data_IF_870555477219
#
_entry.id   IF_870555477219
#
_cell.length_a   1.000
_cell.length_b   1.000
_cell.length_c   1.000
_cell.angle_alpha   90.00
_cell.angle_beta   90.00
_cell.angle_gamma   90.00
#
_symmetry.space_group_name_H-M   'P 1'
#
loop_
_entity.id
_entity.type
_entity.pdbx_description
1 polymer ?
#
# COMPACT_ATOMS: atom_id res chain seq x y z
N UNK A 1 31.07 -11.65 29.23
CA UNK A 1 29.55 -10.55 29.74
C UNK A 1 28.87 -9.91 29.07
N UNK A 2 27.57 -10.10 28.24
CA UNK A 2 26.63 -9.40 27.68
C UNK A 2 26.48 -9.33 26.60
N UNK A 3 25.75 -10.88 26.31
CA UNK A 3 25.21 -11.16 25.23
C UNK A 3 23.92 -10.48 25.53
N UNK A 4 23.90 -9.16 24.26
CA UNK A 4 22.40 -8.91 24.05
C UNK A 4 22.70 -9.45 22.34
N UNK A 5 21.47 -10.53 22.38
CA UNK A 5 20.70 -10.69 21.00
C UNK A 5 20.04 -10.05 20.90
N UNK A 6 20.08 -8.66 20.08
CA UNK A 6 19.23 -8.10 19.92
C UNK A 6 18.26 -9.20 18.50
N UNK A 7 16.97 -9.42 19.69
CA UNK A 7 16.00 -9.89 18.46
C UNK A 7 15.74 -9.14 17.42
N UNK A 8 15.62 -9.24 16.43
CA UNK A 8 15.34 -8.27 15.38
C UNK A 8 13.78 -8.61 15.57
N UNK A 9 12.81 -7.76 15.97
CA UNK A 9 11.88 -7.40 15.85
C UNK A 9 11.13 -7.40 14.74
N UNK A 10 10.66 -8.42 14.29
CA UNK A 10 10.18 -8.05 12.64
C UNK A 10 9.42 -7.08 12.15
N UNK A 11 9.21 -6.75 10.96
CA UNK A 11 8.09 -5.41 11.21
C UNK A 11 6.85 -5.52 11.04
N UNK A 12 6.59 -6.60 11.07
CA UNK A 12 5.45 -7.17 11.38
C UNK A 12 4.44 -7.03 12.93
N UNK A 13 5.96 -6.83 14.26
CA UNK A 13 5.38 -7.04 15.96
C UNK A 13 5.19 -5.75 15.96
N UNK A 14 5.22 -4.43 15.08
CA UNK A 14 4.67 -3.38 15.49
C UNK A 14 3.74 -2.99 14.32
N UNK A 15 2.51 -3.22 14.03
CA UNK A 15 1.51 -3.05 12.77
C UNK A 15 0.82 -1.86 13.27
N UNK A 16 0.26 -1.72 14.48
CA UNK A 16 -0.18 -0.28 14.89
C UNK A 16 0.45 0.17 16.10
N UNK A 17 0.20 1.44 16.30
CA UNK A 17 0.33 2.27 17.69
C UNK A 17 -1.22 2.12 18.37
N UNK A 18 -2.01 1.93 17.79
CA UNK A 18 -3.96 1.41 18.10
C UNK A 18 -4.10 0.28 17.92
N UNK A 19 -4.75 0.17 19.82
CA UNK A 19 -5.02 -1.28 19.72
C UNK A 19 -6.32 -1.67 18.89
N UNK A 20 -7.23 -1.00 19.12
CA UNK A 20 -8.17 -0.80 17.63
C UNK A 20 -8.07 -1.43 16.14
N UNK A 21 -6.98 -0.92 15.80
CA UNK A 21 -6.10 -1.28 14.57
C UNK A 21 -5.38 -2.61 14.94
N UNK A 22 -4.36 -3.25 15.51
CA UNK A 22 -4.25 -4.12 16.01
C UNK A 22 -4.82 -5.40 16.23
N UNK A 23 -6.05 -5.10 17.07
CA UNK A 23 -7.38 -6.19 16.68
C UNK A 23 -7.49 -6.14 15.41
N UNK A 24 -7.69 -5.83 14.45
CA UNK A 24 -8.70 -5.69 13.17
C UNK A 24 -7.12 -6.25 12.38
N UNK A 25 -6.09 -5.49 12.41
CA UNK A 25 -4.91 -6.56 11.44
C UNK A 25 -4.80 -8.01 12.51
N UNK A 26 -5.01 -8.18 13.59
CA UNK A 26 -4.81 -9.68 13.72
C UNK A 26 -5.83 -10.24 12.95
N UNK A 27 -7.45 -9.65 13.47
CA UNK A 27 -8.34 -10.64 12.52
C UNK A 27 -8.36 -10.74 11.07
N UNK A 28 -7.55 -9.63 10.05
CA UNK A 28 -7.47 -9.55 8.77
C UNK A 28 -6.62 -11.15 9.15
N UNK A 29 -5.08 -11.12 9.76
CA UNK A 29 -4.46 -12.40 10.07
C UNK A 29 -4.68 -13.42 9.76
N UNK A 30 -5.97 -13.97 10.59
CA UNK A 30 -6.81 -15.24 11.00
C UNK A 30 -7.46 -15.34 9.75
N UNK A 31 -8.21 -14.32 8.98
CA UNK A 31 -8.93 -14.46 8.09
C UNK A 31 -8.20 -15.05 6.93
N UNK A 32 -7.06 -14.25 6.23
CA UNK A 32 -6.44 -14.20 4.90
C UNK A 32 -4.45 -13.96 5.39
N UNK A 33 -3.56 -15.02 5.66
CA UNK A 33 -2.53 -14.16 5.83
C UNK A 33 -2.63 -13.50 4.34
N UNK A 34 -2.15 -14.00 3.14
CA UNK A 34 -1.82 -13.26 1.98
C UNK A 34 -2.81 -11.55 2.04
N UNK A 35 -3.80 -11.72 1.76
CA UNK A 35 -4.56 -10.05 2.51
C UNK A 35 -3.91 -9.19 3.57
N UNK A 36 -3.62 -9.52 4.27
CA UNK A 36 -2.61 -8.95 5.43
C UNK A 36 -1.05 -7.95 4.58
N UNK A 37 -0.46 -9.60 4.33
CA UNK A 37 0.72 -9.45 3.24
C UNK A 37 0.70 -8.22 2.54
N UNK A 38 -0.33 -8.16 1.39
CA UNK A 38 -0.43 -7.32 0.18
C UNK A 38 -0.70 -5.90 1.63
N UNK A 39 -2.07 -5.36 2.14
CA UNK A 39 -1.74 -4.49 3.35
C UNK A 39 -0.41 -4.19 3.86
N UNK A 40 -0.12 -5.25 3.96
CA UNK A 40 1.66 -4.06 4.60
C UNK A 40 2.30 -3.49 3.61
N UNK A 41 2.51 -4.38 2.33
CA UNK A 41 3.54 -4.22 1.08
C UNK A 41 3.07 -2.37 0.76
N UNK A 42 1.51 -2.40 0.47
CA UNK A 42 1.13 -1.75 0.14
C UNK A 42 0.51 -0.32 0.85
N UNK A 43 0.69 -0.58 2.76
CA UNK A 43 1.37 0.07 3.45
C UNK A 43 2.68 1.19 3.27
N UNK A 44 3.88 0.37 2.82
CA UNK A 44 5.20 0.55 2.68
C UNK A 44 4.92 1.57 1.50
N UNK A 45 4.40 1.14 0.25
CA UNK A 45 4.34 1.84 -0.98
C UNK A 45 3.77 3.10 -0.44
N UNK A 46 2.56 3.19 0.16
CA UNK A 46 1.61 4.44 0.49
C UNK A 46 2.75 5.48 1.62
N UNK A 47 3.23 4.98 2.26
CA UNK A 47 3.89 5.54 3.37
C UNK A 47 4.85 6.39 2.48
N UNK A 48 5.71 6.21 1.78
CA UNK A 48 6.77 6.54 0.85
C UNK A 48 6.47 7.48 -0.22
N UNK A 49 5.39 7.15 -0.37
CA UNK A 49 4.59 8.34 -1.70
C UNK A 49 4.21 9.41 -0.98
N UNK A 50 3.53 9.03 0.61
CA UNK A 50 2.88 10.05 1.14
C UNK A 50 4.12 11.66 1.87
N UNK A 51 5.26 10.98 1.71
CA UNK A 51 6.58 11.84 2.31
C UNK A 51 6.58 12.47 1.18
N UNK A 52 6.92 11.95 -0.41
CA UNK A 52 7.76 12.37 -1.69
C UNK A 52 5.93 13.71 -2.07
N UNK A 53 5.09 13.38 -1.01
CA UNK A 53 4.06 14.76 -1.44
C UNK A 53 3.54 15.45 0.08
N UNK A 54 5.12 15.06 0.68
CA UNK A 54 4.61 16.29 1.98
C UNK A 54 4.01 16.33 2.65
N UNK A 55 3.04 14.76 2.88
CA UNK A 55 1.89 14.80 3.66
C UNK A 55 2.22 15.08 5.07
N UNK A 56 1.48 15.93 6.51
CA UNK A 56 1.94 15.75 7.68
C UNK A 56 2.37 14.35 8.26
N UNK A 57 2.38 14.36 9.37
CA UNK A 57 2.78 12.79 10.08
C UNK A 57 1.21 12.11 10.63
N UNK A 58 0.25 13.29 10.91
CA UNK A 58 -1.08 12.71 11.20
C UNK A 58 -1.51 12.34 9.82
N UNK A 59 -2.04 12.56 8.75
CA UNK A 59 -2.11 11.76 7.48
C UNK A 59 -0.66 11.19 6.95
N UNK A 60 0.16 10.81 7.50
CA UNK A 60 0.64 9.78 6.88
C UNK A 60 0.47 8.37 7.85
N UNK A 61 0.01 8.59 9.27
CA UNK A 61 -1.02 7.60 10.19
C UNK A 61 -2.28 7.71 9.66
N UNK A 62 -3.06 7.91 9.10
CA UNK A 62 -4.24 7.79 8.75
C UNK A 62 -3.72 7.15 7.19
N UNK A 63 -3.10 7.19 6.33
CA UNK A 63 -2.86 6.53 5.15
C UNK A 63 -2.54 5.48 5.45
N UNK A 64 -1.42 5.18 6.37
CA UNK A 64 -0.74 4.24 6.26
C UNK A 64 -1.97 2.72 7.15
N UNK A 65 -2.55 3.47 8.42
CA UNK A 65 -3.83 2.31 8.84
C UNK A 65 -4.56 2.13 7.50
N UNK A 66 -4.99 3.31 6.62
CA UNK A 66 -5.89 3.04 5.16
C UNK A 66 -5.68 2.16 4.53
N UNK A 67 -3.73 1.74 4.23
CA UNK A 67 -3.56 1.15 3.29
C UNK A 67 -3.18 -0.39 4.16
N UNK A 68 -2.92 -0.33 5.20
CA UNK A 68 -2.93 -1.70 6.12
C UNK A 68 -4.30 -2.13 5.48
N UNK A 69 -5.33 -1.82 6.13
CA UNK A 69 -6.71 -2.24 5.90
C UNK A 69 -7.43 -1.76 4.81
N UNK A 70 -6.93 -1.53 3.42
CA UNK A 70 -8.12 -1.11 2.59
C UNK A 70 -8.47 -2.38 2.11
N UNK A 71 -8.41 -3.57 1.96
CA UNK A 71 -9.12 -4.55 1.57
C UNK A 71 -9.71 -5.56 3.30
N UNK A 72 -10.05 -4.97 4.54
CA UNK A 72 -10.58 -5.78 5.31
C UNK A 72 -12.27 -5.93 4.77
N UNK A 73 -12.74 -5.12 4.29
CA UNK A 73 -13.99 -5.49 4.09
C UNK A 73 -14.54 -6.51 2.90
N UNK A 74 -12.96 -7.56 2.59
CA UNK A 74 -12.90 -8.72 1.93
C UNK A 74 -13.20 -10.05 3.00
N UNK A 75 -12.99 -9.63 4.61
CA UNK A 75 -13.42 -10.31 5.60
C UNK A 75 -15.41 -10.66 5.34
N UNK A 76 -16.37 -9.79 4.84
CA UNK A 76 -17.27 -10.07 4.41
C UNK A 76 -18.36 -10.49 3.81
N UNK A 77 -17.15 -11.45 3.07
CA UNK A 77 -17.82 -12.00 1.74
C UNK A 77 -17.46 -13.47 2.35
N UNK A 78 -18.84 -14.34 1.52
CA UNK A 78 -18.90 -15.84 1.71
C UNK A 78 -17.80 -16.73 1.82
N UNK A 79 -17.79 -17.28 2.87
CA UNK A 79 -16.60 -18.58 2.41
C UNK A 79 -16.94 -19.68 1.44
N UNK A 80 -15.70 -19.00 0.79
CA UNK A 80 -15.91 -19.92 -0.73
C UNK A 80 -15.94 -19.15 -2.11
N UNK A 81 -16.63 -17.82 -2.23
CA UNK A 81 -16.26 -16.97 -3.52
C UNK A 81 -15.02 -16.55 -3.34
N UNK A 82 -13.73 -16.51 -2.88
CA UNK A 82 -12.41 -16.09 -2.85
C UNK A 82 -11.43 -17.35 -3.82
N UNK A 83 -12.48 -18.69 -3.44
CA UNK A 83 -11.61 -20.09 -4.17
C UNK A 83 -11.95 -20.43 -5.40
N UNK A 84 -13.45 -19.70 -5.54
CA UNK A 84 -13.89 -20.57 -7.35
C UNK A 84 -13.49 -19.52 -8.34
N UNK A 85 -12.41 -20.13 -8.89
CA UNK A 85 -12.39 -20.36 -10.54
C UNK A 85 -13.26 -19.67 -11.36
N UNK A 86 -12.55 -18.16 -11.79
CA UNK A 86 -12.32 -17.57 -12.29
C UNK A 86 -13.37 -17.46 -13.71
N UNK A 87 -14.65 -17.63 -13.68
CA UNK A 87 -15.84 -16.91 -14.05
C UNK A 87 -17.22 -16.49 -13.19
N UNK A 88 -16.46 -15.10 -12.44
CA UNK A 88 -18.48 -14.37 -12.53
C UNK A 88 -17.92 -12.86 -12.36
N UNK A 89 -17.56 -12.60 -13.68
CA UNK A 89 -17.26 -11.21 -14.33
C UNK A 89 -18.44 -10.19 -13.59
N UNK A 90 -19.58 -10.60 -13.28
CA UNK A 90 -20.56 -9.54 -12.88
C UNK A 90 -20.40 -9.66 -11.26
N UNK A 91 -19.91 -10.65 -10.80
CA UNK A 91 -20.00 -11.27 -9.05
C UNK A 91 -18.23 -10.19 -8.71
N UNK A 92 -17.13 -10.52 -9.16
CA UNK A 92 -15.93 -9.79 -9.14
C UNK A 92 -16.01 -8.66 -9.50
N UNK A 93 -17.13 -7.92 -10.30
CA UNK A 93 -17.08 -6.42 -10.24
C UNK A 93 -17.75 -6.14 -8.98
N UNK A 94 -18.78 -6.38 -8.56
CA UNK A 94 -19.77 -5.91 -7.50
C UNK A 94 -19.08 -6.39 -6.36
N UNK A 95 -18.00 -7.24 -6.03
CA UNK A 95 -17.41 -7.57 -5.12
C UNK A 95 -16.51 -6.32 -5.09
N UNK A 96 -15.96 -6.09 -5.84
CA UNK A 96 -14.47 -5.33 -6.06
C UNK A 96 -14.99 -3.52 -5.18
N UNK A 97 -16.25 -3.55 -6.06
CA UNK A 97 -17.15 -2.00 -5.55
C UNK A 97 -17.85 -2.14 -4.48
N UNK A 98 -18.02 -3.15 -3.56
CA UNK A 98 -18.43 -3.81 -2.06
C UNK A 98 -17.46 -3.51 -1.42
N UNK A 99 -16.47 -4.19 -1.74
CA UNK A 99 -15.30 -4.38 -0.87
C UNK A 99 -15.43 -3.01 0.40
N UNK A 100 -14.54 -1.90 -0.62
CA UNK A 100 -13.74 -0.56 0.06
C UNK A 100 -15.50 -0.24 0.95
N UNK A 101 -16.33 -0.38 0.40
CA UNK A 101 -17.54 0.12 1.07
C UNK A 101 -17.46 -0.50 2.52
N UNK A 102 -17.78 -2.08 2.58
CA UNK A 102 -17.88 -2.70 3.82
C UNK A 102 -16.86 -2.52 4.68
N UNK A 103 -15.29 -2.44 3.88
CA UNK A 103 -14.53 -2.22 4.93
C UNK A 103 -14.44 -0.92 5.65
N UNK A 104 -14.86 0.26 4.62
CA UNK A 104 -15.29 1.59 5.68
C UNK A 104 -16.52 1.58 7.02
N UNK A 105 -17.58 0.54 6.15
CA UNK A 105 -18.56 0.15 7.27
C UNK A 105 -18.42 -0.33 8.50
N UNK A 106 -17.20 -1.12 8.54
CA UNK A 106 -16.46 -1.97 9.49
C UNK A 106 -15.61 -1.06 10.41
N UNK A 107 -15.26 -0.03 9.97
CA UNK A 107 -14.57 0.89 10.96
C UNK A 107 -15.45 1.90 11.24
N UNK A 108 -16.69 1.98 10.97
CA UNK A 108 -17.62 3.25 11.51
C UNK A 108 -17.95 3.27 13.12
N UNK A 109 -17.41 2.04 13.55
CA UNK A 109 -17.87 2.22 15.06
C UNK A 109 -16.86 2.82 16.30
N UNK A 110 -15.65 3.54 15.48
CA UNK A 110 -14.65 3.82 15.80
C UNK A 110 -14.37 5.54 15.05
N UNK A 111 -14.70 6.57 16.10
CA UNK A 111 -14.65 7.90 15.13
C UNK A 111 -13.38 8.46 15.22
N UNK A 112 -12.17 7.79 15.64
CA UNK A 112 -10.66 8.02 15.66
C UNK A 112 -10.55 7.64 13.76
N UNK A 113 -10.95 6.63 13.62
CA UNK A 113 -10.56 5.93 12.34
C UNK A 113 -11.54 6.62 11.38
N UNK A 114 -12.53 7.73 10.97
CA UNK A 114 -13.18 8.14 10.46
C UNK A 114 -12.62 8.23 9.29
N UNK A 115 -11.25 9.22 9.03
CA UNK A 115 -10.34 9.98 7.90
C UNK A 115 -10.34 8.11 7.21
N UNK A 116 -9.23 6.92 8.15
CA UNK A 116 -9.11 5.68 7.41
C UNK A 116 -10.37 4.92 6.96
N UNK A 117 -11.05 5.12 7.35
CA UNK A 117 -12.10 4.58 6.34
C UNK A 117 -12.60 5.21 5.23
N UNK A 118 -12.49 6.74 5.05
CA UNK A 118 -12.84 7.57 4.06
C UNK A 118 -12.00 7.26 3.13
N UNK A 119 -10.73 7.01 3.24
CA UNK A 119 -9.93 6.89 2.31
C UNK A 119 -9.96 5.43 1.77
N UNK A 120 -10.26 4.16 2.61
CA UNK A 120 -10.37 3.56 2.17
C UNK A 120 -12.03 3.17 1.34
N UNK A 121 -12.59 3.71 1.77
CA UNK A 121 -13.91 3.65 0.71
C UNK A 121 -13.71 4.15 -0.83
N UNK A 122 -12.40 5.32 -1.17
CA UNK A 122 -12.10 5.73 -2.17
C UNK A 122 -11.14 5.78 -2.54
N UNK A 123 -10.47 4.63 -2.41
CA UNK A 123 -9.53 4.16 -3.35
C UNK A 123 -9.42 3.62 -4.36
N UNK A 124 -10.24 3.51 -4.94
CA UNK A 124 -10.92 2.70 -6.33
C UNK A 124 -11.62 3.87 -7.17
N UNK A 125 -11.75 5.52 -6.34
CA UNK A 125 -11.79 6.23 -7.14
C UNK A 125 -10.64 6.72 -8.32
N UNK A 126 -10.89 6.94 -9.61
CA UNK A 126 -9.96 7.20 -10.63
C UNK A 126 -9.80 8.51 -10.65
N UNK A 127 -8.50 8.90 -11.61
CA UNK A 127 -8.51 10.35 -11.74
C UNK A 127 -9.10 11.22 -13.13
N UNK A 128 -9.53 10.24 -13.88
CA UNK A 128 -10.54 10.70 -14.87
C UNK A 128 -12.06 10.42 -14.63
N UNK A 129 -12.35 9.87 -13.24
CA UNK A 129 -13.72 10.08 -12.83
C UNK A 129 -14.42 9.06 -13.54
N UNK A 130 -13.75 7.67 -13.97
CA UNK A 130 -14.15 6.31 -14.40
C UNK A 130 -14.18 5.29 -13.33
N UNK A 131 -13.91 5.76 -11.90
CA UNK A 131 -13.94 5.47 -11.15
C UNK A 131 -15.04 4.80 -9.89
N UNK A 132 -15.26 4.55 -8.83
CA UNK A 132 -16.21 4.06 -7.71
C UNK A 132 -15.82 4.52 -6.42
N UNK A 133 -16.71 4.75 -5.31
CA UNK A 133 -18.40 4.91 -6.04
C UNK A 133 -19.25 5.97 -6.03
N UNK A 134 -18.36 6.62 -5.95
CA UNK A 134 -18.78 8.42 -6.71
C UNK A 134 -18.58 8.87 -8.28
N UNK A 135 -17.32 8.42 -8.74
CA UNK A 135 -17.05 8.73 -9.70
C UNK A 135 -16.39 10.24 -9.75
N UNK A 136 -15.51 10.27 -8.38
CA UNK A 136 -15.03 11.33 -8.13
C UNK A 136 -14.09 11.94 -9.13
N UNK A 137 -13.33 13.09 -9.78
CA UNK A 137 -12.32 13.31 -10.66
C UNK A 137 -11.59 13.94 -9.98
N UNK A 138 -10.30 13.62 -10.59
CA UNK A 138 -8.99 14.67 -9.90
C UNK A 138 -8.76 14.99 -8.64
N UNK A 139 -8.23 16.14 -8.50
CA UNK A 139 -8.39 16.48 -7.04
C UNK A 139 -9.96 16.48 -6.10
N UNK A 140 -11.00 16.10 -6.74
CA UNK A 140 -12.10 15.65 -6.10
C UNK A 140 -11.78 14.81 -4.99
N UNK A 141 -10.88 13.54 -5.36
CA UNK A 141 -10.57 12.56 -4.72
C UNK A 141 -9.09 12.90 -3.43
N UNK A 142 -9.51 12.76 -2.22
CA UNK A 142 -8.38 12.84 -1.24
C UNK A 142 -6.82 12.62 -1.25
N UNK A 143 -6.10 13.40 -1.14
CA UNK A 143 -4.53 12.92 -1.78
C UNK A 143 -4.11 11.63 -0.98
N UNK A 144 -5.07 11.03 0.60
CA UNK A 144 -4.70 9.86 0.87
C UNK A 144 -5.35 8.46 -0.09
N UNK A 145 -6.39 8.94 -0.72
CA UNK A 145 -6.85 8.16 -1.66
C UNK A 145 -6.45 7.84 -2.68
N UNK A 146 -6.15 8.96 -3.30
CA UNK A 146 -5.07 9.19 -4.56
C UNK A 146 -3.81 8.14 -4.41
N UNK A 147 -2.97 8.33 -3.56
CA UNK A 147 -1.48 7.82 -2.86
C UNK A 147 -1.93 6.01 -2.62
N UNK A 148 -3.05 5.99 -2.20
CA UNK A 148 -3.50 4.22 -1.51
C UNK A 148 -3.38 3.60 -3.22
N UNK A 149 -4.71 4.14 -4.47
CA UNK A 149 -4.84 3.91 -5.08
C UNK A 149 -3.66 3.24 -6.27
N UNK A 150 -2.24 4.28 -5.87
CA UNK A 150 -1.33 3.96 -6.81
C UNK A 150 -0.75 2.68 -6.16
N UNK A 151 -0.36 3.08 -4.99
CA UNK A 151 0.29 1.62 -3.75
C UNK A 151 -0.49 0.14 -4.35
N UNK A 152 -0.98 0.02 -4.32
CA UNK A 152 -2.45 -0.92 -4.35
C UNK A 152 -2.10 -1.62 -5.72
N UNK A 153 -1.70 -0.84 -6.71
CA UNK A 153 -1.90 -1.10 -8.23
C UNK A 153 0.00 -1.38 -8.28
N UNK A 154 0.74 -0.52 -7.37
CA UNK A 154 2.49 -0.93 -7.74
C UNK A 154 2.76 -2.43 -6.67
N UNK A 155 2.17 -2.76 -5.76
CA UNK A 155 1.85 -3.82 -5.36
C UNK A 155 1.77 -5.16 -5.81
N UNK A 156 0.62 -5.49 -6.56
CA UNK A 156 0.16 -6.12 -7.40
C UNK A 156 0.94 -6.43 -8.77
N UNK A 157 1.58 -5.08 -9.57
CA UNK A 157 2.90 -5.00 -10.44
C UNK A 157 3.82 -5.61 -9.78
N UNK A 158 4.40 -5.49 -8.83
CA UNK A 158 5.86 -6.21 -8.60
C UNK A 158 5.32 -7.61 -7.69
N UNK A 159 4.46 -7.73 -7.00
CA UNK A 159 4.11 -9.11 -6.76
C UNK A 159 3.73 -10.38 -8.62
N UNK A 160 3.69 -10.07 -9.16
CA UNK A 160 4.01 -10.85 -10.74
C UNK A 160 4.83 -10.96 -10.69
N UNK A 161 5.35 -12.42 -11.33
CA UNK A 161 6.06 -13.15 -11.83
C UNK A 161 6.85 -12.38 -13.30
N UNK A 162 8.05 -11.93 -13.17
CA UNK A 162 8.98 -11.83 -14.29
C UNK A 162 9.91 -12.89 -14.63
N UNK A 163 10.06 -12.99 -15.57
CA UNK A 163 11.31 -13.57 -16.37
C UNK A 163 13.02 -13.03 -15.41
N UNK A 164 12.81 -11.63 -15.16
CA UNK A 164 13.90 -10.93 -14.34
C UNK A 164 13.30 -9.81 -13.66
N UNK A 165 14.56 -8.79 -12.53
CA UNK A 165 13.94 -7.72 -11.89
C UNK A 165 14.13 -6.59 -12.99
N UNK A 166 15.01 -6.62 -13.94
CA UNK A 166 15.12 -5.34 -14.80
C UNK A 166 13.76 -5.53 -15.58
N UNK A 167 13.73 -6.34 -16.24
CA UNK A 167 12.04 -6.50 -16.47
C UNK A 167 10.70 -6.50 -16.19
N UNK A 168 10.97 -6.69 -14.69
CA UNK A 168 9.38 -6.17 -13.95
C UNK A 168 9.56 -4.97 -13.79
N UNK A 169 10.70 -4.25 -13.58
CA UNK A 169 10.50 -2.78 -13.43
C UNK A 169 10.78 -1.87 -14.46
N UNK A 170 11.03 -2.10 -15.65
CA UNK A 170 10.74 -1.86 -17.10
C UNK A 170 9.24 -1.70 -17.21
N UNK A 171 8.64 -2.97 -16.78
CA UNK A 171 7.11 -3.02 -17.07
C UNK A 171 6.05 -1.95 -16.39
N UNK A 172 6.60 -2.36 -14.72
CA UNK A 172 5.86 -1.15 -14.30
C UNK A 172 5.86 0.35 -14.05
N UNK A 173 7.26 0.74 -14.63
CA UNK A 173 6.95 1.89 -15.16
C UNK A 173 6.16 2.44 -16.26
N UNK A 174 6.07 1.39 -17.32
CA UNK A 174 5.52 1.16 -18.63
C UNK A 174 3.98 0.96 -18.06
N UNK A 175 3.91 0.30 -17.27
CA UNK A 175 1.89 0.20 -17.33
C UNK A 175 1.65 1.43 -16.33
N UNK A 176 2.33 1.86 -15.52
CA UNK A 176 2.07 3.41 -14.86
C UNK A 176 2.05 4.97 -15.43
N UNK A 177 3.27 4.67 -16.46
CA UNK A 177 3.05 5.49 -17.68
C UNK A 177 1.97 5.96 -18.07
N UNK A 178 1.67 4.69 -18.99
CA UNK A 178 0.26 4.54 -19.63
C UNK A 178 -1.22 4.80 -18.96
N UNK A 179 -1.28 4.49 -17.87
CA UNK A 179 -2.45 4.49 -16.21
C UNK A 179 -2.16 6.06 -15.51
N UNK A 180 -1.04 6.91 -16.47
CA UNK A 180 -0.87 8.12 -15.53
C UNK A 180 -2.08 8.85 -16.58
N UNK A 181 -3.04 9.79 -15.77
CA UNK A 181 -3.69 11.10 -15.99
C UNK A 181 -5.48 10.03 -16.53
N UNK A 182 -5.52 9.10 -16.49
CA UNK A 182 -6.50 7.69 -16.37
C UNK A 182 -6.90 7.60 -14.99
N UNK A 183 -6.10 6.53 -14.43
CA UNK A 183 -6.13 6.11 -13.34
C UNK A 183 -5.92 6.73 -12.70
N UNK A 184 -4.40 7.49 -12.85
CA UNK A 184 -3.32 7.86 -11.49
C UNK A 184 -3.57 9.18 -11.86
N UNK A 185 -3.27 9.76 -10.47
CA UNK A 185 -2.41 11.27 -10.59
C UNK A 185 -1.42 11.60 -10.77
N UNK A 186 -0.75 12.13 -12.04
CA UNK A 186 0.08 12.61 -12.96
C UNK A 186 1.28 12.62 -12.10
N UNK A 187 1.21 13.61 -11.13
CA UNK A 187 2.31 14.41 -10.25
C UNK A 187 2.92 13.03 -9.60
N UNK A 188 2.02 11.82 -8.59
CA UNK A 188 2.20 11.11 -7.75
C UNK A 188 2.45 9.82 -8.95
N UNK A 189 2.33 9.59 -10.38
CA UNK A 189 3.31 8.77 -10.92
C UNK A 189 4.24 9.31 -11.33
N UNK A 190 4.72 10.41 -11.52
CA UNK A 190 6.09 10.89 -11.53
C UNK A 190 7.03 10.92 -10.51
N UNK A 191 6.31 11.26 -9.73
CA UNK A 191 6.75 11.20 -7.93
C UNK A 191 7.57 9.42 -7.95
N UNK A 192 6.95 8.29 -8.00
CA UNK A 192 6.88 6.99 -7.56
C UNK A 192 7.94 6.73 -8.68
N UNK A 193 7.89 7.16 -9.96
CA UNK A 193 9.09 6.46 -11.47
C UNK A 193 10.29 7.11 -10.90
N UNK A 194 10.27 8.14 -10.40
CA UNK A 194 11.96 9.00 -10.30
C UNK A 194 12.44 8.17 -8.86
N UNK A 195 11.59 8.20 -7.83
CA UNK A 195 11.96 7.56 -6.38
C UNK A 195 12.42 5.98 -6.93
N UNK A 196 11.50 5.38 -7.96
CA UNK A 196 11.75 3.98 -7.96
C UNK A 196 12.92 3.66 -8.66
N UNK A 197 13.16 4.69 -9.96
CA UNK A 197 14.34 4.17 -10.72
C UNK A 197 15.85 4.73 -9.89
N UNK A 198 15.55 5.91 -9.14
CA UNK A 198 16.79 5.93 -8.14
C UNK A 198 16.95 4.69 -6.72
N UNK A 199 16.06 4.28 -6.56
CA UNK A 199 15.80 3.27 -5.50
C UNK A 199 16.20 1.84 -5.75
N UNK A 200 15.13 1.66 -6.82
CA UNK A 200 15.28 0.51 -7.32
C UNK A 200 16.91 -0.18 -8.57
N UNK A 201 17.06 0.70 -9.03
CA UNK A 201 18.73 0.41 -9.63
C UNK A 201 19.77 0.09 -8.53
N UNK A 202 19.03 0.98 -7.40
CA UNK A 202 21.08 1.13 -6.76
C UNK A 202 20.65 0.04 -5.32
N UNK A 203 19.46 -0.52 -5.37
CA UNK A 203 18.98 -1.39 -4.23
C UNK A 203 19.20 -3.23 -5.05
N UNK A 204 18.99 -3.33 -5.95
CA UNK A 204 19.62 -4.44 -7.15
C UNK A 204 20.76 -4.70 -7.32
N UNK A 205 21.61 -3.79 -6.54
CA UNK A 205 23.28 -3.73 -7.20
C UNK A 205 23.67 -4.49 -5.52
N UNK A 206 22.56 -4.33 -4.51
CA UNK A 206 23.46 -4.48 -2.93
C UNK A 206 22.42 -5.08 -2.43
N UNK A 207 21.03 -5.57 -2.64
CA UNK A 207 20.07 -6.00 -1.39
C UNK A 207 19.49 -6.99 -2.36
N UNK A 208 19.00 -8.28 -2.43
CA UNK A 208 18.37 -8.90 -3.08
C UNK A 208 16.92 -9.32 -2.55
N UNK A 209 15.78 -8.90 -2.99
CA UNK A 209 14.44 -8.91 -2.59
C UNK A 209 13.82 -10.54 -2.23
N UNK A 210 13.28 -10.79 -1.47
CA UNK A 210 12.57 -12.25 -0.77
C UNK A 210 11.69 -11.95 -0.62
N UNK A 211 10.88 -13.35 -1.03
CA UNK A 211 8.84 -13.52 -0.83
C UNK A 211 8.66 -12.73 0.32
N UNK A 212 9.39 -12.15 0.98
CA UNK A 212 8.38 -11.08 2.46
C UNK A 212 8.74 -9.73 1.93
N UNK A 213 9.27 -9.46 0.93
CA UNK A 213 8.86 -7.92 0.62
C UNK A 213 10.84 -7.42 1.16
N UNK A 214 11.06 -6.24 0.87
CA UNK A 214 11.79 -4.95 1.18
C UNK A 214 12.38 -5.52 2.63
N UNK A 215 13.87 -6.50 2.36
CA UNK A 215 14.40 -6.86 3.63
C UNK A 215 15.65 -6.06 3.99
N UNK A 216 15.79 -4.80 4.40
CA UNK A 216 17.04 -4.51 5.23
C UNK A 216 18.15 -4.60 6.29
N UNK A 217 19.15 -4.78 5.90
CA UNK A 217 19.83 -5.25 7.13
C UNK A 217 20.02 -4.11 8.48
N UNK A 218 19.37 -4.16 9.67
CA UNK A 218 19.58 -3.88 11.25
C UNK A 218 19.27 -2.32 11.50
N UNK A 219 19.12 -2.53 12.49
CA UNK A 219 18.83 -2.00 13.46
C UNK A 219 18.71 -0.06 13.53
N UNK A 220 17.72 0.25 13.07
CA UNK A 220 16.93 1.58 13.67
C UNK A 220 15.23 1.57 13.71
N UNK A 221 14.97 2.29 14.41
CA UNK A 221 13.08 1.98 14.46
C UNK A 221 12.47 2.61 13.76
N UNK A 222 12.38 2.55 12.28
CA UNK A 222 12.27 3.37 11.38
C UNK A 222 12.27 2.85 9.87
N UNK A 223 11.72 1.74 9.41
CA UNK A 223 11.86 1.35 7.70
C UNK A 223 11.69 1.80 6.71
N UNK A 224 11.14 3.18 6.70
CA UNK A 224 10.55 3.54 5.57
C UNK A 224 11.92 5.30 6.22
N UNK A 225 11.97 5.78 7.01
CA UNK A 225 13.34 6.62 7.06
C UNK A 225 14.42 6.50 6.74
N UNK A 226 14.38 4.88 6.73
CA UNK A 226 15.58 4.57 6.59
C UNK A 226 16.21 4.18 4.99
N UNK A 227 14.84 4.43 3.53
CA UNK A 227 14.95 3.93 2.57
C UNK A 227 15.04 5.88 2.23
N UNK A 228 14.57 6.60 3.40
CA UNK A 228 14.57 8.39 3.11
C UNK A 228 16.00 8.28 3.25
N UNK A 229 16.41 8.37 4.82
CA UNK A 229 17.55 8.73 5.00
C UNK A 229 18.97 8.45 4.16
N UNK A 230 18.36 6.77 3.24
CA UNK A 230 19.52 6.79 2.83
C UNK A 230 19.86 7.19 1.03
N UNK A 231 18.43 7.71 0.80
CA UNK A 231 18.33 7.94 -0.26
C UNK A 231 18.79 9.64 -0.32
N UNK A 232 18.65 10.29 0.86
CA UNK A 232 18.96 11.65 1.52
C UNK A 232 20.34 11.59 1.73
N UNK A 233 21.18 10.81 2.33
CA UNK A 233 22.65 10.29 2.37
C UNK A 233 23.54 10.48 0.86
N UNK A 234 22.89 10.16 0.00
CA UNK A 234 23.56 9.96 -1.26
C UNK A 234 22.97 11.41 -2.25
N UNK A 235 21.86 11.86 -1.99
CA UNK A 235 21.65 12.79 -3.12
C UNK A 235 21.37 14.18 -2.31
N UNK A 236 21.57 14.56 -1.43
CA UNK A 236 21.76 15.75 -0.51
C UNK A 236 20.35 16.73 -0.77
N UNK A 237 19.14 16.04 -0.46
CA UNK A 237 17.90 16.61 -0.56
C UNK A 237 17.76 16.95 0.68
N UNK A 238 17.24 18.10 0.97
CA UNK A 238 16.92 18.63 2.41
C UNK A 238 15.68 18.87 2.48
#
# INVERSE_FOLDING_TARGET
>A
MGDASKTITPIWERLSDCDTIEYLVNAMRRHDPALLEHGIRTASYSRVLGRLENLTNNDLEDLYHAALLHDIGKMSLPNGVILQNGISIIGDYLMTECTPRAGADMLRPWPELQNVATLIALHHERWDGMGFPFGLRGRQIPMGARILSLADTVDQLLTQKSDSLSAQATAVVRILRTLSRSRFDPKLVNLFIEWFQDVFLETLVNYPWREDGLVLKSDSTSTVDNIFESAKLIHGIM
#
